data_IF_896077734635
#
_entry.id   IF_896077734635
#
_cell.length_a   1.000
_cell.length_b   1.000
_cell.length_c   1.000
_cell.angle_alpha   90.00
_cell.angle_beta   90.00
_cell.angle_gamma   90.00
#
_symmetry.space_group_name_H-M   'P 1'
#
loop_
_entity.id
_entity.type
_entity.pdbx_description
1 polymer ?
#
# COMPACT_ATOMS: atom_id res chain seq x y z
N UNK A 1 18.90 20.92 0.80
CA UNK A 1 17.04 21.60 0.65
C UNK A 1 16.86 20.57 1.32
N UNK A 2 16.23 20.36 2.21
CA UNK A 2 14.75 19.16 2.69
C UNK A 2 14.03 19.71 1.66
N UNK A 3 13.86 18.05 0.81
CA UNK A 3 12.62 17.93 -0.35
C UNK A 3 11.37 18.00 0.62
N UNK A 4 10.26 18.75 0.29
CA UNK A 4 8.90 18.69 1.15
C UNK A 4 8.37 17.29 1.15
N UNK A 5 7.94 16.69 2.05
CA UNK A 5 7.19 14.73 2.05
C UNK A 5 5.74 15.26 1.23
N UNK A 6 5.98 14.80 -0.42
CA UNK A 6 5.03 14.48 -0.83
C UNK A 6 3.89 13.93 -0.27
N UNK A 7 3.05 14.77 0.63
CA UNK A 7 1.75 14.57 0.87
C UNK A 7 1.05 13.25 -0.05
N UNK A 8 0.75 12.25 0.43
CA UNK A 8 -0.30 11.88 -0.85
C UNK A 8 -1.36 12.01 -0.01
N UNK A 9 -2.66 12.71 -0.70
CA UNK A 9 -3.59 12.84 -0.38
C UNK A 9 -4.61 11.54 -0.32
N UNK A 10 -5.44 11.33 0.70
CA UNK A 10 -6.40 10.28 0.39
C UNK A 10 -7.27 9.32 -0.33
N UNK A 11 -7.00 10.40 -1.25
CA UNK A 11 -7.94 10.11 -2.66
C UNK A 11 -6.16 9.63 -3.41
N UNK A 12 -5.17 9.47 -3.07
CA UNK A 12 -4.21 9.26 -3.90
C UNK A 12 -4.01 7.63 -4.28
N UNK A 13 -4.02 7.64 -5.39
CA UNK A 13 -4.08 6.62 -6.65
C UNK A 13 -3.06 5.22 -5.53
N UNK A 14 -2.34 5.45 -4.69
CA UNK A 14 -1.72 4.34 -4.07
C UNK A 14 -2.48 3.38 -3.07
N UNK A 15 -3.97 3.95 -2.96
CA UNK A 15 -4.78 3.02 -2.12
C UNK A 15 -5.17 2.70 -2.66
N UNK A 16 -6.12 3.16 -4.10
CA UNK A 16 -6.78 2.42 -5.20
C UNK A 16 -5.95 1.61 -5.69
N UNK A 17 -4.62 1.67 -6.07
CA UNK A 17 -3.75 0.25 -6.49
C UNK A 17 -3.70 -1.05 -5.60
N UNK A 18 -3.16 -0.54 -4.32
CA UNK A 18 -3.13 -1.60 -3.05
C UNK A 18 -4.64 -2.35 -2.66
N UNK A 19 -5.36 -1.32 -2.85
CA UNK A 19 -7.29 -2.78 -3.30
C UNK A 19 -7.54 -3.34 -3.89
N UNK A 20 -6.98 -2.90 -5.19
CA UNK A 20 -7.36 -3.28 -7.06
C UNK A 20 -6.20 -4.80 -6.56
N UNK A 21 -4.66 -4.40 -5.90
CA UNK A 21 -3.74 -5.70 -6.24
C UNK A 21 -4.51 -6.70 -5.23
N UNK A 22 -5.18 -6.35 -4.16
CA UNK A 22 -6.07 -7.32 -3.54
C UNK A 22 -6.93 -7.72 -4.07
N UNK A 23 -8.15 -7.13 -4.43
CA UNK A 23 -8.58 -7.94 -5.51
C UNK A 23 -7.73 -8.79 -6.04
N UNK A 24 -7.46 -8.82 -7.22
CA UNK A 24 -7.07 -9.20 -8.23
C UNK A 24 -5.99 -10.75 -7.73
N UNK A 25 -5.60 -10.61 -6.54
CA UNK A 25 -5.01 -11.73 -5.37
C UNK A 25 -6.20 -13.03 -5.40
N UNK A 26 -7.04 -12.33 -4.67
CA UNK A 26 -8.02 -13.24 -4.18
C UNK A 26 -8.85 -13.85 -5.70
N UNK A 27 -9.79 -13.00 -6.40
CA UNK A 27 -10.20 -13.69 -7.95
C UNK A 27 -8.60 -14.63 -8.08
N UNK A 28 -7.35 -14.47 -8.39
CA UNK A 28 -6.71 -15.38 -8.74
C UNK A 28 -6.52 -17.03 -7.77
N UNK A 29 -6.83 -16.59 -6.56
CA UNK A 29 -7.33 -17.66 -5.49
C UNK A 29 -8.36 -18.16 -5.89
N UNK A 30 -9.82 -17.86 -5.95
CA UNK A 30 -10.76 -18.18 -6.41
C UNK A 30 -10.93 -18.62 -7.75
N UNK A 31 -10.51 -18.55 -8.76
CA UNK A 31 -10.38 -19.58 -10.05
C UNK A 31 -9.57 -20.47 -10.04
N UNK A 32 -8.78 -20.36 -9.08
CA UNK A 32 -7.82 -21.58 -9.00
C UNK A 32 -6.36 -21.23 -10.25
N UNK A 33 -6.32 -20.28 -10.20
CA UNK A 33 -4.70 -19.41 -11.00
C UNK A 33 -3.42 -20.32 -10.60
N UNK A 34 -2.31 -20.77 -11.79
CA UNK A 34 -1.16 -21.21 -10.88
C UNK A 34 -0.63 -20.33 -9.96
N UNK A 35 -0.48 -21.62 -8.99
CA UNK A 35 0.12 -20.79 -7.80
C UNK A 35 1.67 -19.91 -7.90
N UNK A 36 2.05 -20.11 -9.28
CA UNK A 36 3.43 -18.99 -9.42
C UNK A 36 2.53 -17.45 -9.51
N UNK A 37 1.33 -17.58 -10.38
CA UNK A 37 0.75 -16.22 -10.69
C UNK A 37 -0.03 -15.77 -9.43
N UNK A 38 -0.53 -16.14 -8.38
CA UNK A 38 -1.00 -16.06 -7.46
C UNK A 38 -0.12 -15.84 -6.24
N UNK A 39 1.00 -16.12 -6.53
CA UNK A 39 2.38 -15.39 -5.31
C UNK A 39 2.61 -14.67 -5.91
N UNK A 40 2.63 -14.15 -7.01
CA UNK A 40 3.62 -13.31 -7.50
C UNK A 40 1.87 -12.40 -7.40
N UNK A 41 0.79 -12.29 -7.44
CA UNK A 41 -0.35 -11.09 -7.51
C UNK A 41 0.02 -10.94 -5.68
N UNK A 42 -0.21 -11.92 -4.76
CA UNK A 42 0.17 -11.55 -3.36
C UNK A 42 1.47 -10.65 -3.05
N UNK A 43 2.57 -10.87 -3.63
CA UNK A 43 3.75 -9.91 -3.44
C UNK A 43 3.63 -8.30 -4.06
N UNK A 44 2.92 -8.24 -5.15
CA UNK A 44 2.30 -6.97 -5.63
C UNK A 44 1.41 -5.97 -4.56
N UNK A 45 0.31 -6.96 -3.90
CA UNK A 45 -0.38 -6.76 -3.01
C UNK A 45 0.51 -5.96 -1.94
N UNK A 46 0.84 -6.88 -1.15
CA UNK A 46 1.93 -6.86 -0.15
C UNK A 46 3.22 -5.03 -0.10
N UNK A 47 3.43 -5.24 -1.36
CA UNK A 47 4.51 -4.34 -1.60
C UNK A 47 3.68 -3.21 -1.63
N UNK A 48 2.45 -3.03 -1.56
CA UNK A 48 1.57 -1.44 -2.36
C UNK A 48 1.02 -1.48 -0.98
N UNK A 49 0.44 -2.54 0.06
CA UNK A 49 0.17 -2.23 1.48
C UNK A 49 1.41 -1.52 2.14
N UNK A 50 2.64 -2.07 1.98
CA UNK A 50 3.93 -1.51 2.59
C UNK A 50 4.15 -0.13 2.35
N UNK A 51 3.85 0.28 0.97
CA UNK A 51 3.81 2.23 0.56
C UNK A 51 3.19 2.72 1.34
N UNK A 52 1.57 2.71 1.34
CA UNK A 52 0.70 2.99 1.95
C UNK A 52 0.74 3.21 3.46
N UNK A 53 1.30 1.79 4.29
CA UNK A 53 1.71 1.78 5.47
C UNK A 53 3.13 3.17 6.21
N UNK A 54 3.89 2.85 4.59
CA UNK A 54 4.81 3.74 5.13
C UNK A 54 4.94 5.51 4.46
N UNK A 55 3.19 5.59 3.89
CA UNK A 55 3.19 6.65 3.82
C UNK A 55 2.15 7.12 4.92
N UNK A 56 1.44 6.47 5.65
CA UNK A 56 0.80 6.77 6.55
C UNK A 56 1.62 7.06 8.14
N UNK A 57 2.53 6.12 8.07
CA UNK A 57 3.69 6.85 9.15
C UNK A 57 4.34 7.87 8.72
N UNK A 58 4.82 8.23 7.73
CA UNK A 58 5.43 9.35 7.03
C UNK A 58 4.71 10.59 7.39
N UNK A 59 3.17 10.89 6.77
CA UNK A 59 1.81 11.79 7.27
C UNK A 59 1.87 12.01 8.24
N UNK A 60 1.65 10.99 9.71
CA UNK A 60 1.19 11.16 10.89
C UNK A 60 2.15 11.20 11.81
N UNK A 61 3.30 10.65 11.66
CA UNK A 61 4.22 10.35 12.20
C UNK A 61 4.87 11.56 12.78
N UNK A 62 4.81 12.43 12.01
CA UNK A 62 5.51 14.32 12.29
C UNK A 62 4.50 14.81 13.19
N UNK A 63 3.20 14.24 13.82
CA UNK A 63 2.56 15.14 14.54
C UNK A 63 3.03 14.41 16.20
N UNK A 64 3.92 13.42 16.18
CA UNK A 64 4.13 13.03 17.78
C UNK A 64 4.46 13.76 18.53
N UNK A 65 5.18 15.22 18.43
CA UNK A 65 5.79 15.76 19.70
C UNK A 65 4.45 16.04 20.74
N UNK A 66 4.86 14.64 21.59
CA UNK A 66 4.27 14.95 22.93
C UNK A 66 4.89 16.22 23.60
N UNK A 67 4.08 17.08 23.88
CA UNK A 67 4.46 17.99 25.13
C UNK A 67 4.20 17.57 26.55
N UNK A 68 5.24 16.95 26.70
CA UNK A 68 5.47 16.19 28.41
C UNK A 68 6.12 17.08 29.15
#
# INVERSE_FOLDING_TARGET
>A
MPNPPKILPPDHKAYTEAVEAMRLYHEGLDTGAPAIEVERLRLIAEAHFQAVTDYQMRAFGRGGGTTH
#
